data_IF_671363654732
#
_entry.id   IF_671363654732
#
_cell.length_a   1.000
_cell.length_b   1.000
_cell.length_c   1.000
_cell.angle_alpha   90.00
_cell.angle_beta   90.00
_cell.angle_gamma   90.00
#
_symmetry.space_group_name_H-M   'P 1'
#
loop_
_entity.id
_entity.type
_entity.pdbx_description
1 polymer ?
#
# COMPACT_ATOMS: atom_id res chain seq x y z
N UNK A 1 -25.05 23.23 -3.89
CA UNK A 1 -24.41 21.51 -3.85
C UNK A 1 -23.60 21.27 -3.45
N UNK A 2 -23.42 20.54 -1.98
CA UNK A 2 -22.46 20.38 -0.89
C UNK A 2 -21.34 19.29 -2.44
N UNK A 3 -20.37 19.69 -2.89
CA UNK A 3 -19.40 19.00 -3.24
C UNK A 3 -19.57 17.82 -2.17
N UNK A 4 -19.38 16.97 -3.31
CA UNK A 4 -19.29 15.34 -3.12
C UNK A 4 -17.76 14.79 -2.54
N UNK A 5 -17.32 14.43 -1.37
CA UNK A 5 -15.84 14.17 -1.16
C UNK A 5 -15.44 12.94 -2.45
N UNK A 6 -14.36 13.02 -2.80
CA UNK A 6 -13.58 12.40 -3.89
C UNK A 6 -12.30 12.39 -3.39
N UNK A 7 -11.75 11.05 -4.11
CA UNK A 7 -10.44 11.36 -4.26
C UNK A 7 -9.77 12.53 -5.44
N UNK A 8 -8.94 13.76 -4.71
CA UNK A 8 -8.50 14.44 -5.72
C UNK A 8 -7.03 14.21 -6.04
N UNK A 9 -6.65 13.13 -5.54
CA UNK A 9 -4.93 13.10 -5.42
C UNK A 9 -4.88 12.89 -7.28
N UNK A 10 -3.48 13.41 -7.81
CA UNK A 10 -2.95 13.12 -8.58
C UNK A 10 -2.85 11.54 -9.09
N UNK A 11 -2.55 11.29 -10.25
CA UNK A 11 -2.45 10.15 -10.65
C UNK A 11 -1.09 9.61 -11.23
N UNK A 12 -0.59 8.44 -11.08
CA UNK A 12 0.36 7.16 -11.35
C UNK A 12 0.08 6.38 -12.10
N UNK A 13 1.19 5.95 -13.31
CA UNK A 13 1.04 5.23 -13.84
C UNK A 13 1.93 3.87 -13.70
N UNK A 14 0.68 2.68 -12.99
CA UNK A 14 1.56 1.46 -12.87
C UNK A 14 1.82 0.65 -13.71
N UNK A 15 2.90 0.55 -14.63
CA UNK A 15 3.12 -0.56 -16.02
C UNK A 15 1.98 -0.16 -17.26
N UNK A 16 1.73 0.96 -17.04
CA UNK A 16 0.29 1.68 -18.69
C UNK A 16 -1.10 1.29 -17.71
N UNK A 17 -1.45 1.14 -16.48
CA UNK A 17 -2.63 1.31 -16.28
C UNK A 17 -2.78 2.58 -14.99
N UNK A 18 -3.67 3.84 -15.00
CA UNK A 18 -2.96 4.81 -14.69
C UNK A 18 -4.05 4.64 -13.18
N UNK A 19 -3.64 5.16 -11.99
CA UNK A 19 -4.82 4.66 -10.87
C UNK A 19 -4.29 5.98 -10.23
N UNK A 20 -5.70 6.94 -9.40
CA UNK A 20 -5.08 7.64 -8.26
C UNK A 20 -3.81 7.44 -7.02
N UNK A 21 -3.26 8.42 -6.89
CA UNK A 21 -2.21 8.23 -5.96
C UNK A 21 -2.22 7.78 -4.88
N UNK A 22 -4.07 8.12 -4.06
CA UNK A 22 -3.84 7.45 -2.28
C UNK A 22 -4.79 6.63 -2.93
N UNK A 23 -4.49 5.44 -2.50
CA UNK A 23 -5.00 3.95 -2.20
C UNK A 23 -5.58 3.66 -0.82
N UNK A 24 -6.04 2.74 -0.89
CA UNK A 24 -6.64 2.29 0.29
C UNK A 24 -5.70 0.73 0.98
N UNK A 25 -5.15 0.71 2.16
CA UNK A 25 -4.75 -0.47 2.60
C UNK A 25 -5.32 -1.31 3.48
N UNK A 26 -5.90 -2.68 2.94
CA UNK A 26 -6.64 -3.24 3.42
C UNK A 26 -6.49 -4.37 4.61
N UNK A 27 -5.52 -4.18 4.70
CA UNK A 27 -4.97 -4.82 6.17
C UNK A 27 -5.74 -4.72 7.47
N UNK A 28 -6.74 -3.72 7.16
CA UNK A 28 -7.20 -3.08 8.82
C UNK A 28 -8.71 -3.87 8.48
N UNK A 29 -9.23 -4.69 7.58
CA UNK A 29 -10.46 -5.39 7.12
C UNK A 29 -10.31 -6.99 8.14
N UNK A 30 -9.05 -6.99 8.57
CA UNK A 30 -8.74 -8.07 9.42
C UNK A 30 -9.62 -8.09 11.17
N UNK A 31 -9.25 -9.38 11.73
CA UNK A 31 -9.57 -9.39 12.96
C UNK A 31 -8.37 -8.68 13.69
N UNK A 32 -8.55 -9.07 14.62
CA UNK A 32 -7.03 -8.85 16.03
C UNK A 32 -6.00 -9.21 15.59
N UNK A 33 -5.21 -8.20 15.85
CA UNK A 33 -3.47 -8.71 15.24
C UNK A 33 -3.08 -9.29 14.18
N UNK A 34 -4.36 -8.92 12.94
CA UNK A 34 -3.94 -9.02 11.80
C UNK A 34 -4.43 -10.51 11.27
N UNK A 35 -5.38 -11.25 12.51
CA UNK A 35 -5.58 -12.77 12.59
C UNK A 35 -6.59 -13.13 12.15
N UNK A 36 -7.55 -13.77 10.78
CA UNK A 36 -9.02 -13.98 11.09
C UNK A 36 -9.55 -13.17 10.50
N UNK A 37 -11.04 -13.57 10.86
CA UNK A 37 -11.79 -12.29 10.03
C UNK A 37 -12.18 -11.09 10.93
N UNK A 38 -12.66 -9.97 10.67
CA UNK A 38 -12.96 -9.08 11.32
C UNK A 38 -14.48 -9.23 12.44
N UNK A 39 -14.50 -8.14 13.37
CA UNK A 39 -15.41 -8.50 13.89
C UNK A 39 -17.06 -8.36 13.25
N UNK A 40 -16.55 -7.53 12.36
CA UNK A 40 -18.09 -7.14 11.18
C UNK A 40 -17.50 -7.14 9.65
N UNK A 41 -18.24 -8.11 9.20
CA UNK A 41 -17.53 -8.19 7.85
C UNK A 41 -18.56 -7.48 6.78
N UNK A 42 -20.10 -7.25 6.91
CA UNK A 42 -20.83 -6.20 6.47
C UNK A 42 -19.95 -5.04 6.30
N UNK A 43 -20.23 -4.80 7.53
CA UNK A 43 -19.37 -3.45 7.76
C UNK A 43 -17.78 -3.21 6.69
N UNK A 44 -17.09 -4.15 7.08
CA UNK A 44 -15.83 -4.59 5.94
C UNK A 44 -16.08 -4.50 4.53
N UNK A 45 -17.54 -4.66 3.98
CA UNK A 45 -17.78 -4.74 3.08
C UNK A 45 -18.53 -3.18 2.43
N UNK A 46 -18.74 -3.19 2.96
CA UNK A 46 -19.20 -1.10 3.66
C UNK A 46 -18.06 -0.59 2.92
N UNK A 47 -16.85 -0.52 3.74
CA UNK A 47 -15.70 0.45 3.77
C UNK A 47 -15.12 -0.20 2.37
N UNK A 48 -14.94 -0.81 1.85
CA UNK A 48 -14.76 -1.10 0.40
C UNK A 48 -15.30 -0.58 -0.67
N UNK A 49 -16.42 -0.57 -0.91
CA UNK A 49 -17.78 -0.35 -1.65
C UNK A 49 -17.90 1.27 -1.72
N UNK A 50 -17.59 2.06 -0.09
CA UNK A 50 -17.53 3.49 0.20
C UNK A 50 -15.99 4.43 -0.57
N UNK A 51 -14.98 3.41 -0.40
CA UNK A 51 -13.70 3.85 -0.80
C UNK A 51 -13.78 3.68 -2.29
N UNK A 52 -14.78 3.01 -3.10
CA UNK A 52 -14.92 3.21 -4.29
C UNK A 52 -15.40 4.41 -4.75
N UNK A 53 -16.96 4.49 -4.02
CA UNK A 53 -17.66 5.34 -4.30
C UNK A 53 -17.32 6.86 -4.12
N UNK A 54 -15.80 7.35 -2.78
CA UNK A 54 -15.23 8.53 -2.97
C UNK A 54 -13.84 8.08 -4.10
N UNK A 55 -13.85 7.41 -5.06
CA UNK A 55 -13.13 7.27 -6.29
C UNK A 55 -11.57 6.99 -5.99
N UNK A 56 -11.02 6.00 -5.21
CA UNK A 56 -10.39 5.34 -4.34
C UNK A 56 -10.39 3.88 -5.77
N UNK A 57 -9.10 4.07 -6.94
CA UNK A 57 -9.36 2.88 -7.74
C UNK A 57 -8.42 1.89 -6.99
N UNK A 58 -7.00 1.92 -6.42
CA UNK A 58 -5.98 1.50 -6.10
C UNK A 58 -6.35 0.45 -4.50
N UNK A 59 -6.12 -0.62 -4.53
CA UNK A 59 -6.23 -1.43 -3.34
C UNK A 59 -5.42 -2.03 -3.23
N UNK A 60 -4.77 -1.91 -1.97
CA UNK A 60 -3.76 -2.54 -1.86
C UNK A 60 -4.19 -4.21 -0.66
N UNK A 61 -3.82 -5.13 -0.37
CA UNK A 61 -4.02 -6.36 0.04
C UNK A 61 -3.07 -7.30 0.34
N UNK A 62 -2.82 -8.20 0.87
CA UNK A 62 -1.83 -9.18 0.86
C UNK A 62 -2.09 -10.84 0.98
N UNK A 63 -1.94 -11.81 1.06
CA UNK A 63 -2.28 -13.39 1.38
C UNK A 63 -2.06 -13.55 2.74
N UNK A 64 -1.34 -12.94 3.41
CA UNK A 64 -1.28 -12.61 4.96
C UNK A 64 -1.93 -11.94 5.63
N UNK A 65 -2.93 -11.22 5.53
CA UNK A 65 -4.27 -10.21 6.42
C UNK A 65 -5.34 -11.20 6.16
N UNK A 66 -5.14 -11.66 7.88
CA UNK A 66 -6.09 -12.64 8.35
C UNK A 66 -5.32 -13.91 8.28
N UNK A 67 -4.79 -14.58 7.39
CA UNK A 67 -4.78 -15.17 6.24
C UNK A 67 -5.60 -15.22 5.37
N UNK A 68 -5.38 -14.81 4.51
CA UNK A 68 -6.69 -15.15 2.93
C UNK A 68 -8.30 -14.09 3.26
N UNK A 69 -8.01 -13.72 4.35
CA UNK A 69 -9.57 -12.86 5.14
C UNK A 69 -9.78 -12.13 4.23
N UNK A 70 -8.28 -10.96 3.74
CA UNK A 70 -8.71 -9.72 3.44
C UNK A 70 -8.66 -9.81 1.77
N UNK A 71 -8.05 -10.90 1.09
CA UNK A 71 -7.89 -11.00 -0.15
C UNK A 71 -9.63 -11.84 -0.10
N UNK A 72 -10.16 -12.56 0.27
CA UNK A 72 -11.59 -13.31 0.43
C UNK A 72 -12.36 -11.80 0.11
N UNK A 73 -12.64 -11.10 1.48
CA UNK A 73 -13.56 -9.92 1.58
C UNK A 73 -13.78 -9.23 0.16
N UNK A 74 -12.23 -8.98 -0.51
CA UNK A 74 -12.28 -8.02 -1.75
C UNK A 74 -12.67 -8.99 -2.98
N UNK A 75 -12.38 -10.23 -3.19
CA UNK A 75 -13.10 -11.01 -3.91
C UNK A 75 -14.75 -11.01 -3.80
N UNK A 76 -15.21 -10.81 -2.32
CA UNK A 76 -16.51 -11.03 -2.15
C UNK A 76 -17.46 -9.44 -2.30
N UNK A 77 -16.53 -8.86 -2.38
CA UNK A 77 -16.94 -6.96 -2.42
C UNK A 77 -16.89 -6.64 -4.23
N UNK A 78 -15.43 -6.94 -4.53
CA UNK A 78 -15.99 -6.42 -5.79
C UNK A 78 -16.66 -7.13 -6.75
N UNK A 79 -16.73 -6.38 -7.86
CA UNK A 79 -17.53 -7.01 -9.26
C UNK A 79 -16.80 -6.35 -10.63
N UNK A 80 -16.95 -7.44 -11.72
CA UNK A 80 -16.29 -7.06 -12.87
C UNK A 80 -16.47 -5.49 -13.45
N UNK A 81 -17.61 -4.92 -13.04
CA UNK A 81 -17.66 -3.60 -13.37
C UNK A 81 -17.23 -2.11 -12.57
N UNK A 82 -16.70 -2.81 -11.87
CA UNK A 82 -15.60 -2.25 -10.25
C UNK A 82 -14.10 -1.91 -11.25
N UNK A 83 -14.07 -0.78 -11.44
CA UNK A 83 -12.08 -0.04 -12.01
C UNK A 83 -11.50 0.07 -11.10
N UNK A 84 -11.03 -0.82 -10.58
CA UNK A 84 -10.18 -1.18 -9.30
C UNK A 84 -8.92 -1.82 -10.09
N UNK A 85 -7.66 -1.09 -9.45
CA UNK A 85 -6.76 -2.17 -9.56
C UNK A 85 -6.31 -2.35 -8.72
N UNK A 86 -6.30 -4.00 -8.34
CA UNK A 86 -5.81 -4.47 -7.18
C UNK A 86 -4.40 -4.73 -6.81
N UNK A 87 -3.76 -4.62 -5.89
CA UNK A 87 -2.24 -5.38 -5.49
C UNK A 87 -2.53 -6.22 -4.44
N UNK A 88 -1.63 -7.87 -4.77
CA UNK A 88 -2.23 -8.55 -3.48
C UNK A 88 -0.19 -8.75 -3.60
N UNK A 89 -0.24 -9.47 -2.57
CA UNK A 89 1.68 -10.44 -1.83
C UNK A 89 1.56 -11.56 -1.64
N UNK A 90 2.53 -11.57 -1.89
CA UNK A 90 3.23 -13.42 -0.86
C UNK A 90 4.67 -13.04 -0.65
N UNK A 91 4.66 -14.15 0.29
CA UNK A 91 5.86 -14.43 1.01
C UNK A 91 6.05 -14.01 2.19
N UNK A 92 5.13 -14.00 2.96
CA UNK A 92 5.05 -14.09 4.50
C UNK A 92 4.18 -15.24 5.42
N UNK A 93 4.77 -16.15 5.99
CA UNK A 93 4.05 -17.08 7.03
C UNK A 93 3.39 -16.10 7.99
N UNK A 94 2.46 -16.16 8.38
CA UNK A 94 1.24 -16.11 9.76
C UNK A 94 1.47 -17.57 10.64
N UNK A 95 1.67 -16.98 11.93
CA UNK A 95 1.26 -17.84 13.32
C UNK A 95 -0.11 -17.26 13.83
N UNK A 96 -0.22 -18.45 14.80
CA UNK A 96 -1.39 -18.10 15.53
C UNK A 96 -0.96 -17.00 16.66
N UNK A 97 -0.46 -16.75 16.65
CA UNK A 97 0.75 -15.99 17.93
C UNK A 97 1.08 -14.44 17.41
N UNK A 98 0.31 -14.49 15.71
CA UNK A 98 0.97 -13.17 15.14
C UNK A 98 2.21 -12.74 14.70
N UNK A 99 3.02 -13.46 14.82
CA UNK A 99 4.39 -13.75 14.06
C UNK A 99 4.41 -13.25 12.58
N UNK A 100 5.01 -12.82 11.95
CA UNK A 100 5.34 -12.40 10.26
C UNK A 100 6.65 -12.85 10.55
N UNK A 101 6.87 -14.23 8.98
CA UNK A 101 8.00 -15.01 9.08
C UNK A 101 8.06 -14.84 7.59
N UNK A 102 9.37 -14.18 7.38
CA UNK A 102 9.24 -14.32 5.60
C UNK A 102 9.74 -15.75 5.22
N UNK A 103 9.04 -15.91 3.67
CA UNK A 103 9.34 -17.24 3.38
C UNK A 103 9.25 -17.11 2.20
N UNK A 104 10.25 -17.09 1.40
CA UNK A 104 10.81 -16.68 -0.22
C UNK A 104 10.93 -18.09 -1.16
N UNK A 105 10.37 -19.07 -0.32
CA UNK A 105 10.70 -20.36 -1.57
C UNK A 105 9.62 -20.10 -2.66
N UNK A 106 10.19 -20.49 -3.50
CA UNK A 106 9.60 -20.39 -5.22
C UNK A 106 8.20 -21.39 -5.20
N UNK A 107 8.33 -22.61 -4.55
CA UNK A 107 7.14 -23.89 -4.36
C UNK A 107 5.89 -23.14 -4.45
N UNK A 108 6.48 -22.11 -2.70
CA UNK A 108 5.20 -21.68 -1.89
C UNK A 108 4.72 -20.55 -2.84
N UNK A 109 5.52 -19.76 -3.22
CA UNK A 109 5.29 -18.25 -3.79
C UNK A 109 4.53 -18.55 -5.25
N UNK A 110 4.68 -19.89 -5.94
CA UNK A 110 3.79 -20.26 -6.88
C UNK A 110 2.97 -21.07 -6.46
N UNK A 111 2.43 -21.38 -5.30
CA UNK A 111 1.55 -22.34 -4.43
C UNK A 111 0.55 -21.03 -4.28
N UNK A 112 1.14 -19.75 -3.74
CA UNK A 112 0.54 -18.70 -2.92
C UNK A 112 -0.01 -17.86 -4.00
N UNK A 113 0.02 -17.64 -5.30
CA UNK A 113 -0.48 -16.98 -6.37
C UNK A 113 -2.10 -17.84 -6.83
N UNK A 114 -2.02 -18.86 -6.76
CA UNK A 114 -3.24 -19.74 -7.11
C UNK A 114 -4.02 -19.42 -6.11
N UNK A 115 -3.53 -19.48 -5.04
CA UNK A 115 -4.56 -19.49 -3.75
C UNK A 115 -5.54 -17.90 -3.47
N UNK A 116 -4.52 -17.02 -4.18
CA UNK A 116 -5.04 -15.23 -4.12
C UNK A 116 -5.92 -15.49 -5.38
N UNK A 117 -5.39 -15.92 -6.00
CA UNK A 117 -6.34 -16.03 -7.45
C UNK A 117 -7.97 -16.72 -7.20
N UNK A 118 -8.00 -17.48 -6.43
CA UNK A 118 -9.33 -18.38 -5.97
C UNK A 118 -10.36 -17.29 -4.75
N UNK A 119 -9.16 -16.55 -3.74
CA UNK A 119 -9.72 -15.71 -3.28
C UNK A 119 -10.70 -14.68 -3.74
N UNK A 120 -9.55 -13.74 -4.40
CA UNK A 120 -9.77 -12.72 -5.04
C UNK A 120 -10.82 -12.89 -5.95
N UNK A 121 -10.97 -14.19 -6.61
CA UNK A 121 -12.03 -14.65 -7.37
C UNK A 121 -12.06 -14.16 -9.05
N UNK A 122 -10.44 -13.79 -9.50
CA UNK A 122 -10.19 -13.38 -10.97
C UNK A 122 -9.29 -14.41 -11.34
N UNK A 123 -8.59 -14.44 -12.43
CA UNK A 123 -7.96 -14.83 -13.54
C UNK A 123 -6.68 -14.51 -13.61
N UNK A 124 -6.10 -13.49 -13.05
CA UNK A 124 -5.23 -12.50 -13.64
C UNK A 124 -5.48 -11.54 -12.04
N UNK A 125 -4.30 -10.90 -10.98
CA UNK A 125 -3.88 -9.96 -10.23
C UNK A 125 -3.50 -9.30 -11.01
N UNK A 126 -3.87 -7.86 -10.50
CA UNK A 126 -3.31 -6.60 -11.48
C UNK A 126 -1.96 -6.39 -10.43
N UNK A 127 -1.29 -6.19 -9.69
CA UNK A 127 0.01 -6.13 -9.15
C UNK A 127 0.18 -7.13 -7.87
N UNK A 128 1.31 -8.07 -8.04
CA UNK A 128 1.52 -9.03 -7.13
C UNK A 128 2.95 -8.92 -6.74
N UNK A 129 2.93 -8.95 -5.35
CA UNK A 129 4.22 -7.85 -4.26
C UNK A 129 5.61 -9.08 -4.09
N UNK A 130 6.39 -9.17 -4.11
CA UNK A 130 6.63 -10.10 -3.55
C UNK A 130 7.05 -9.02 -1.30
N UNK A 131 6.70 -9.40 -1.04
CA UNK A 131 6.05 -9.22 0.54
C UNK A 131 7.51 -8.74 1.48
N UNK A 132 8.24 -9.36 1.32
CA UNK A 132 9.52 -9.86 2.29
C UNK A 132 10.26 -10.46 1.62
N UNK A 133 11.54 -10.17 1.30
CA UNK A 133 12.88 -10.91 0.98
C UNK A 133 13.12 -12.32 2.45
N UNK A 134 13.43 -12.84 1.98
CA UNK A 134 13.59 -14.32 3.05
C UNK A 134 15.03 -14.05 3.33
N UNK A 135 15.54 -13.96 4.11
CA UNK A 135 17.37 -14.07 4.67
C UNK A 135 17.62 -15.36 4.61
N UNK A 136 16.66 -16.61 4.65
CA UNK A 136 17.25 -17.61 4.36
C UNK A 136 17.05 -18.41 3.13
N UNK A 137 16.53 -17.72 2.24
CA UNK A 137 16.46 -18.12 0.86
C UNK A 137 17.38 -17.18 -0.19
N UNK A 138 17.43 -17.58 -1.42
CA UNK A 138 18.32 -17.18 -2.71
C UNK A 138 17.29 -15.91 -3.07
N UNK A 139 17.50 -14.61 -3.07
CA UNK A 139 16.91 -13.70 -3.54
C UNK A 139 16.16 -13.63 -5.03
N UNK A 140 17.25 -13.73 -5.94
CA UNK A 140 16.85 -13.65 -7.12
C UNK A 140 16.36 -15.05 -7.87
N UNK A 141 16.04 -15.89 -7.17
CA UNK A 141 15.56 -17.39 -7.48
C UNK A 141 13.61 -17.21 -6.98
N UNK A 142 13.76 -16.10 -6.35
CA UNK A 142 12.12 -15.50 -5.42
C UNK A 142 11.79 -14.50 -6.20
N UNK A 143 12.71 -13.85 -7.11
CA UNK A 143 12.00 -12.92 -7.96
C UNK A 143 12.03 -13.54 -9.45
N UNK A 144 12.47 -14.36 -9.45
CA UNK A 144 12.30 -15.14 -10.60
C UNK A 144 11.28 -15.87 -10.77
N UNK A 145 10.50 -16.22 -9.74
CA UNK A 145 9.39 -17.00 -9.47
C UNK A 145 8.25 -15.99 -9.56
N UNK A 146 8.23 -14.76 -9.33
CA UNK A 146 7.59 -13.78 -9.37
C UNK A 146 7.39 -13.33 -11.47
N UNK A 147 8.73 -13.33 -11.99
CA UNK A 147 8.42 -13.24 -13.45
C UNK A 147 8.07 -14.28 -14.09
N UNK A 148 7.96 -15.57 -13.02
CA UNK A 148 7.45 -16.82 -14.41
C UNK A 148 5.82 -16.39 -13.69
N UNK A 149 4.88 -16.21 -13.22
CA UNK A 149 3.95 -16.02 -12.68
C UNK A 149 3.42 -14.78 -14.07
N UNK A 150 4.16 -13.71 -13.85
CA UNK A 150 4.31 -12.72 -15.03
C UNK A 150 4.16 -13.34 -16.27
N UNK A 151 4.70 -14.48 -17.10
CA UNK A 151 5.04 -14.97 -18.02
C UNK A 151 4.06 -15.80 -18.54
N UNK A 152 3.66 -16.37 -17.24
CA UNK A 152 2.23 -17.60 -16.91
C UNK A 152 0.62 -16.81 -16.94
N UNK A 153 1.14 -15.28 -17.53
CA UNK A 153 -0.74 -14.32 -17.10
C UNK A 153 -1.30 -14.42 -15.63
N UNK A 154 -0.85 -14.88 -14.87
CA UNK A 154 -1.37 -15.23 -13.36
C UNK A 154 -1.44 -13.77 -12.43
N UNK A 155 -0.51 -13.17 -12.91
CA UNK A 155 -0.21 -11.48 -12.66
C UNK A 155 0.27 -10.64 -13.89
N UNK A 156 -0.41 -9.05 -13.71
CA UNK A 156 0.27 -7.97 -14.41
C UNK A 156 1.80 -7.38 -14.46
N UNK A 157 1.75 -6.92 -13.21
CA UNK A 157 2.72 -6.39 -12.21
C UNK A 157 3.11 -7.06 -11.82
N UNK A 158 4.44 -6.83 -11.46
CA UNK A 158 5.62 -7.37 -10.21
C UNK A 158 5.82 -6.16 -9.73
N UNK A 159 5.71 -6.35 -7.94
CA UNK A 159 6.31 -5.49 -7.25
C UNK A 159 6.88 -5.74 -6.11
N UNK A 160 7.84 -5.18 -5.30
CA UNK A 160 8.88 -5.53 -4.10
C UNK A 160 8.17 -5.02 -3.13
N UNK A 161 8.56 -5.65 -1.61
CA UNK A 161 8.28 -4.65 -0.37
C UNK A 161 9.34 -5.11 0.05
N UNK A 162 9.42 -4.04 1.45
CA UNK A 162 10.72 -3.94 2.33
C UNK A 162 11.95 -4.50 1.46
N UNK A 163 12.63 -4.15 0.55
CA UNK A 163 14.08 -4.05 0.16
C UNK A 163 14.83 -2.91 -0.17
N UNK A 164 16.06 -3.16 -0.56
CA UNK A 164 17.00 -2.33 -0.36
C UNK A 164 16.89 -1.53 -1.80
N UNK A 165 17.96 -0.72 -2.78
CA UNK A 165 18.59 -0.29 -3.59
C UNK A 165 18.91 -1.27 -4.61
N UNK A 166 19.93 -2.27 -4.01
CA UNK A 166 20.88 -2.90 -4.56
C UNK A 166 19.86 -4.50 -4.80
N UNK A 167 18.46 -4.43 -4.10
CA UNK A 167 17.71 -5.89 -4.39
C UNK A 167 16.72 -5.18 -5.49
N UNK A 168 16.30 -3.95 -5.34
CA UNK A 168 15.56 -3.54 -6.46
C UNK A 168 16.54 -3.97 -7.45
N UNK A 169 17.12 -2.95 -7.83
CA UNK A 169 18.24 -3.18 -9.08
C UNK A 169 18.13 -4.24 -9.64
N UNK A 170 18.30 -5.42 -8.43
CA UNK A 170 19.00 -7.14 -8.99
C UNK A 170 17.33 -7.48 -9.39
N UNK A 171 16.64 -7.01 -8.49
CA UNK A 171 15.23 -7.53 -9.26
C UNK A 171 14.77 -6.77 -10.75
N UNK A 172 15.26 -5.76 -11.12
CA UNK A 172 15.25 -5.27 -12.42
C UNK A 172 16.08 -5.72 -13.58
N UNK A 173 17.07 -7.08 -13.23
CA UNK A 173 17.70 -7.22 -13.87
C UNK A 173 17.19 -8.80 -14.36
N UNK A 174 16.15 -8.43 -13.95
CA UNK A 174 15.23 -10.46 -14.06
C UNK A 174 13.63 -10.01 -14.62
N UNK A 175 13.00 -8.89 -13.87
CA UNK A 175 11.57 -8.81 -14.35
C UNK A 175 11.86 -7.37 -14.43
N UNK A 176 10.72 -6.62 -15.22
CA UNK A 176 9.94 -5.46 -14.67
C UNK A 176 9.66 -4.83 -13.45
N UNK A 177 10.11 -3.99 -12.96
CA UNK A 177 9.41 -3.91 -11.52
C UNK A 177 8.38 -2.24 -11.53
N UNK A 178 7.00 -2.67 -11.46
CA UNK A 178 6.28 -2.13 -11.35
C UNK A 178 6.03 -0.58 -9.94
N UNK A 179 6.32 -1.92 -8.80
CA UNK A 179 6.36 -0.99 -7.47
C UNK A 179 7.21 -1.45 -6.53
N UNK A 180 7.60 -0.25 -5.48
CA UNK A 180 7.85 -0.84 -4.12
C UNK A 180 7.20 -0.42 -3.21
N UNK A 181 7.44 -1.40 -1.95
CA UNK A 181 6.60 -1.08 -0.95
C UNK A 181 7.43 -1.37 0.38
N UNK A 182 7.55 0.15 1.14
CA UNK A 182 8.40 0.13 1.68
C UNK A 182 8.13 1.21 3.62
N UNK A 183 8.54 0.98 4.74
CA UNK A 183 8.14 1.74 5.52
C UNK A 183 8.83 3.41 5.39
N UNK A 184 7.75 3.89 5.06
CA UNK A 184 7.92 5.57 4.87
C UNK A 184 6.80 6.13 5.50
N UNK A 185 7.41 7.43 6.64
CA UNK A 185 6.14 8.68 7.12
C UNK A 185 7.07 9.68 7.18
N UNK A 186 6.25 10.80 7.53
CA UNK A 186 6.88 12.26 7.82
C UNK A 186 8.02 11.72 9.00
N UNK A 187 7.90 11.01 10.14
CA UNK A 187 8.99 10.88 11.01
C UNK A 187 9.72 9.73 10.63
N UNK A 188 9.60 8.75 9.70
CA UNK A 188 10.52 7.95 9.64
C UNK A 188 10.95 7.70 7.66
N UNK A 189 12.11 8.01 7.49
CA UNK A 189 12.75 8.33 5.96
C UNK A 189 13.97 7.17 6.14
N UNK A 190 14.05 6.30 6.42
CA UNK A 190 15.16 5.58 5.92
C UNK A 190 15.31 5.02 5.22
N UNK A 191 14.37 5.25 4.35
CA UNK A 191 14.29 4.24 3.31
C UNK A 191 14.15 5.59 1.92
N UNK A 192 14.50 6.85 2.15
CA UNK A 192 15.06 8.02 1.01
C UNK A 192 15.59 7.56 -0.19
N UNK A 193 16.76 6.54 0.19
CA UNK A 193 17.56 6.31 -1.29
C UNK A 193 17.09 5.51 -1.67
N UNK A 194 15.54 4.67 -1.53
CA UNK A 194 14.74 3.60 -1.83
C UNK A 194 13.51 4.47 -2.66
N UNK A 195 13.23 5.51 -2.46
CA UNK A 195 12.39 6.63 -3.08
C UNK A 195 12.77 7.17 -4.14
N UNK A 196 14.07 7.65 -4.15
CA UNK A 196 15.36 8.43 -5.05
C UNK A 196 15.40 7.58 -6.22
N UNK A 197 15.45 6.06 -5.68
CA UNK A 197 16.15 5.14 -7.00
C UNK A 197 14.57 4.82 -7.57
N UNK A 198 13.31 4.68 -6.65
CA UNK A 198 12.44 4.72 -7.37
C UNK A 198 11.68 5.69 -8.30
N UNK A 199 11.93 6.84 -8.13
CA UNK A 199 11.86 8.53 -8.95
C UNK A 199 13.11 7.97 -10.05
N UNK A 200 13.93 7.59 -10.16
CA UNK A 200 15.16 7.36 -10.98
C UNK A 200 14.77 6.89 -11.87
N UNK A 201 13.92 5.71 -11.58
CA UNK A 201 13.47 4.13 -12.70
C UNK A 201 12.39 4.69 -12.95
N UNK A 202 11.08 5.71 -12.79
CA UNK A 202 9.79 5.60 -12.54
C UNK A 202 8.86 4.67 -12.00
N UNK A 203 9.27 4.12 -10.88
CA UNK A 203 8.70 3.08 -10.13
C UNK A 203 7.86 3.69 -8.76
N UNK A 204 6.75 3.13 -9.17
CA UNK A 204 6.03 3.24 -7.96
C UNK A 204 6.31 3.33 -6.72
N UNK A 205 6.38 4.25 -5.41
CA UNK A 205 6.57 3.74 -4.34
C UNK A 205 5.34 3.89 -3.11
N UNK A 206 4.85 3.11 -2.63
CA UNK A 206 3.96 2.14 -1.57
C UNK A 206 4.58 2.54 -0.31
N UNK A 207 3.77 3.82 0.38
CA UNK A 207 4.88 4.06 1.85
C UNK A 207 3.70 3.17 2.52
N UNK A 208 4.02 1.82 3.21
CA UNK A 208 3.53 1.44 4.45
C UNK A 208 4.07 1.56 5.45
N UNK A 209 2.87 1.91 6.90
CA UNK A 209 3.00 2.72 8.33
C UNK A 209 2.44 4.00 7.86
N UNK A 210 2.24 4.69 6.98
CA UNK A 210 1.92 5.95 6.81
C UNK A 210 1.54 6.88 7.85
N UNK A 211 0.59 6.39 9.22
CA UNK A 211 0.63 7.16 10.40
C UNK A 211 1.07 6.33 11.93
N UNK A 212 2.32 5.59 11.56
CA UNK A 212 2.98 4.93 12.96
C UNK A 212 3.53 6.15 13.89
N UNK A 213 4.06 7.31 12.88
CA UNK A 213 4.69 8.70 14.05
C UNK A 213 3.94 9.54 14.27
N UNK A 214 2.65 9.50 13.63
CA UNK A 214 1.51 10.78 13.90
C UNK A 214 1.70 11.15 15.56
N UNK A 215 1.87 10.54 16.38
CA UNK A 215 1.31 10.91 17.93
C UNK A 215 3.10 11.08 18.68
N UNK A 216 3.78 10.62 17.89
CA UNK A 216 5.53 10.68 18.59
C UNK A 216 5.56 12.39 18.75
N UNK A 217 6.46 12.52 20.04
CA UNK A 217 7.02 13.70 20.32
C UNK A 217 7.83 14.08 19.35
N UNK A 218 7.77 15.88 19.17
CA UNK A 218 8.41 16.73 18.03
C UNK A 218 7.34 16.22 16.50
N UNK A 219 7.46 15.24 15.91
CA UNK A 219 6.53 15.14 15.06
C UNK A 219 4.94 15.41 15.62
N UNK A 220 4.18 14.94 16.16
CA UNK A 220 3.18 15.55 16.53
C UNK A 220 2.58 16.80 16.76
N UNK A 221 4.16 17.68 16.93
CA UNK A 221 3.65 19.44 17.83
C UNK A 221 3.88 19.80 16.11
N UNK A 222 4.87 19.84 15.30
CA UNK A 222 4.81 20.07 13.64
C UNK A 222 3.88 19.53 13.10
N UNK A 223 2.90 18.66 13.53
CA UNK A 223 2.00 17.85 12.69
C UNK A 223 0.69 19.05 13.03
N UNK A 224 0.22 19.32 14.32
CA UNK A 224 -0.26 19.93 15.08
C UNK A 224 -0.36 21.59 14.48
N UNK A 225 0.68 21.94 14.30
CA UNK A 225 1.06 23.51 13.77
C UNK A 225 0.93 23.42 12.50
N UNK A 226 0.91 22.97 11.45
CA UNK A 226 0.54 23.12 10.11
C UNK A 226 -0.74 22.04 10.48
N UNK A 227 -1.44 21.49 11.09
CA UNK A 227 -3.00 21.32 10.99
C UNK A 227 -3.99 22.34 11.09
N UNK A 228 -3.28 23.21 12.37
CA UNK A 228 -4.11 24.57 12.67
C UNK A 228 -4.13 25.55 11.59
N UNK A 229 -3.59 25.71 10.38
CA UNK A 229 -3.52 26.31 9.31
C UNK A 229 -4.09 25.97 8.37
N UNK A 230 -4.59 24.54 8.54
CA UNK A 230 -5.50 24.14 7.16
C UNK A 230 -6.83 22.91 7.92
N UNK A 231 -7.06 23.65 9.04
CA UNK A 231 -8.00 23.23 9.99
C UNK A 231 -8.29 21.69 9.37
N UNK A 232 -6.90 20.79 9.93
CA UNK A 232 -7.10 19.31 9.11
C UNK A 232 -6.63 18.59 10.71
N UNK A 233 -6.65 17.53 11.00
CA UNK A 233 -6.19 16.27 11.58
C UNK A 233 -4.41 16.13 11.41
N UNK A 234 -3.41 15.84 12.47
CA UNK A 234 -2.31 15.36 12.06
C UNK A 234 -2.25 14.66 10.90
N UNK A 235 -3.19 13.13 10.86
CA UNK A 235 -2.84 12.18 9.77
C UNK A 235 -3.51 12.78 8.68
N UNK A 236 -4.19 13.83 8.36
CA UNK A 236 -4.51 14.49 7.19
C UNK A 236 -3.58 15.13 6.82
N UNK A 237 -3.07 15.97 7.54
CA UNK A 237 -1.32 16.78 7.26
C UNK A 237 -0.06 15.33 6.68
N UNK A 238 -0.08 14.31 7.33
CA UNK A 238 1.12 13.23 7.16
C UNK A 238 0.55 12.29 5.82
N UNK A 239 -0.56 12.82 5.76
CA UNK A 239 -1.29 11.92 3.92
C UNK A 239 -0.80 13.15 3.06
N UNK A 240 -1.23 14.04 3.05
CA UNK A 240 -1.16 15.37 2.30
C UNK A 240 0.47 15.51 2.06
N UNK A 241 1.52 15.33 3.40
CA UNK A 241 2.62 15.58 2.83
C UNK A 241 3.52 14.22 1.99
N UNK A 242 3.26 13.02 2.27
CA UNK A 242 3.23 12.05 1.68
C UNK A 242 2.87 11.91 0.12
N UNK A 243 1.69 12.47 -0.50
CA UNK A 243 1.11 12.92 -1.72
C UNK A 243 2.35 14.06 -2.12
N UNK A 244 2.52 14.61 -1.73
CA UNK A 244 3.23 16.43 -1.92
C UNK A 244 4.91 16.08 -2.02
N UNK A 245 5.43 15.34 -1.22
CA UNK A 245 6.74 15.24 -1.32
C UNK A 245 7.51 13.96 -2.49
N UNK A 246 6.39 13.15 -3.04
CA UNK A 246 7.06 12.87 -4.32
C UNK A 246 6.08 12.19 -5.09
N UNK A 247 6.75 12.61 -6.57
CA UNK A 247 5.18 12.23 -7.59
C UNK A 247 5.27 10.66 -7.69
N UNK A 248 5.67 10.37 -7.62
CA UNK A 248 6.31 8.45 -7.18
C UNK A 248 5.35 8.08 -6.62
N UNK A 249 4.79 9.05 -5.75
CA UNK A 249 4.40 8.25 -3.89
C UNK A 249 2.92 7.86 -4.18
N UNK A 250 1.91 6.63 -3.79
CA UNK A 250 1.08 5.88 -3.34
C UNK A 250 0.71 5.56 -2.18
N UNK A 251 0.52 6.79 -1.13
CA UNK A 251 -0.10 6.22 0.26
C UNK A 251 -1.22 4.76 0.04
N UNK A 252 -1.16 4.10 1.11
CA UNK A 252 -1.97 3.85 1.10
C UNK A 252 -2.96 3.45 2.57
N UNK A 253 -3.22 4.21 2.92
CA UNK A 253 -3.98 4.10 4.56
C UNK A 253 -5.22 3.52 4.83
N UNK A 254 -4.60 2.33 6.08
CA UNK A 254 -5.29 1.05 6.15
C UNK A 254 -6.77 1.67 6.90
N UNK A 255 -8.07 1.30 7.58
CA UNK A 255 -9.10 1.46 8.30
C UNK A 255 -10.12 0.51 8.01
N UNK A 256 -10.87 0.31 8.97
CA UNK A 256 -12.27 -0.31 9.13
C UNK A 256 -13.19 0.43 9.45
N UNK A 257 -13.45 1.85 9.48
CA UNK A 257 -13.78 2.81 9.42
C UNK A 257 -14.40 4.08 8.33
N UNK A 258 -16.18 3.63 7.60
CA UNK A 258 -16.39 4.99 7.05
C UNK A 258 -15.77 6.31 7.46
N UNK A 259 -16.04 6.85 8.51
CA UNK A 259 -15.37 8.31 8.67
C UNK A 259 -13.86 8.19 8.74
N UNK A 260 -12.86 7.41 9.50
CA UNK A 260 -11.73 7.53 8.97
C UNK A 260 -11.16 7.70 7.49
N UNK A 261 -11.94 6.86 6.97
CA UNK A 261 -11.43 6.47 5.00
C UNK A 261 -11.95 7.99 4.61
N UNK A 262 -13.19 8.52 5.02
CA UNK A 262 -13.58 9.92 4.84
C UNK A 262 -12.76 10.95 5.01
N UNK A 263 -12.24 11.08 6.12
CA UNK A 263 -11.14 11.98 6.73
C UNK A 263 -9.43 11.17 5.79
N UNK A 264 -9.39 9.82 5.67
CA UNK A 264 -8.42 10.31 5.07
C UNK A 264 -8.16 10.67 3.42
N UNK A 265 -9.41 10.57 2.84
CA UNK A 265 -9.51 10.92 1.52
C UNK A 265 -9.66 12.43 1.43
N UNK A 266 -10.12 13.13 2.41
CA UNK A 266 -10.19 14.51 2.35
C UNK A 266 -8.62 15.09 2.60
N UNK A 267 -7.76 14.23 2.78
CA UNK A 267 -6.41 14.43 3.19
C UNK A 267 -5.54 15.03 1.46
N UNK A 268 -6.70 14.71 0.63
CA UNK A 268 -6.52 14.61 -0.87
C UNK A 268 -6.46 16.60 -1.55
N UNK A 269 -7.31 17.00 -0.67
CA UNK A 269 -8.06 17.96 -0.92
C UNK A 269 -7.09 19.43 -0.16
N UNK A 270 -5.96 18.72 0.64
CA UNK A 270 -5.08 19.89 1.21
C UNK A 270 -4.01 19.79 0.24
N UNK A 271 -3.49 21.61 0.20
CA UNK A 271 -2.74 22.14 -0.46
C UNK A 271 -1.42 22.64 0.27
N UNK A 272 -0.48 21.85 0.65
CA UNK A 272 0.43 22.79 1.51
C UNK A 272 1.59 23.77 0.91
N UNK A 273 1.86 24.83 1.52
CA UNK A 273 2.18 25.35 1.20
C UNK A 273 3.83 24.93 1.56
N UNK A 274 4.36 25.99 0.93
CA UNK A 274 6.28 26.14 0.68
C UNK A 274 6.67 25.75 2.48
N UNK A 275 6.14 26.97 2.94
CA UNK A 275 6.16 27.34 4.64
C UNK A 275 5.75 25.68 4.92
N UNK A 276 4.70 25.24 5.08
CA UNK A 276 4.43 23.63 5.45
C UNK A 276 5.66 22.43 4.94
N UNK A 277 5.86 22.78 4.52
CA UNK A 277 6.72 21.90 3.46
C UNK A 277 7.80 21.38 4.23
N UNK A 278 8.87 22.85 4.39
CA UNK A 278 9.83 23.24 4.69
C UNK A 278 9.65 22.90 6.10
N UNK A 279 8.89 23.04 6.68
CA UNK A 279 9.01 22.67 8.65
C UNK A 279 8.40 21.29 8.48
N UNK A 280 7.58 20.82 7.68
CA UNK A 280 7.48 19.06 7.78
C UNK A 280 8.84 18.54 7.36
N UNK A 281 9.52 18.78 6.58
CA UNK A 281 10.84 18.28 5.86
C UNK A 281 11.56 17.84 6.88
N UNK A 282 11.86 19.48 8.07
CA UNK A 282 12.58 19.90 8.86
C UNK A 282 12.13 18.81 10.20
N UNK A 283 11.35 17.66 10.26
CA UNK A 283 11.42 16.88 10.97
C UNK A 283 12.30 15.84 11.05
N UNK A 284 12.90 15.90 12.49
CA UNK A 284 14.00 14.62 12.34
C UNK A 284 13.69 13.27 12.21
N UNK A 285 14.17 12.33 11.22
CA UNK A 285 13.79 11.07 11.45
C UNK A 285 13.80 10.38 13.04
N UNK A 286 12.79 9.89 13.78
CA UNK A 286 13.50 9.10 14.82
C UNK A 286 13.77 7.04 14.35
#
# INVERSE_FOLDING_TARGET
MTEQLQNESDTFDIGGETVHRLGFGAMRLTGEDIIGPPADEENATDVIRHAIDLGVDFIDTADSYGPGVSERLLGEALTAEDDVFVASKAGLLRHRDGEWTPHGDPEYLHNQVLASLDRLRTDQIDLYQFHRPDPDGDFEDSVQAFAEMKDAGQIEHVGLSNVTVEQLETAMDIVDVATVQNQYNVGHREDEAVLEACESYDVGFIPWGPMYTVDDEGVAEVLDEVGAAHDATRRQIALAWLLDHSDVMLPIPGTSSVEHLEANVAATTIDLTDEDRAALDGIDPQ
#
